data_IF_499303116961
#
_entry.id   IF_499303116961
#
_cell.length_a   1.000
_cell.length_b   1.000
_cell.length_c   1.000
_cell.angle_alpha   90.00
_cell.angle_beta   90.00
_cell.angle_gamma   90.00
#
_symmetry.space_group_name_H-M   'P 1'
#
loop_
_entity.id
_entity.type
_entity.pdbx_description
1 polymer ?
#
# COMPACT_ATOMS: atom_id res chain seq x y z
N UNK A 1 61.07 -9.15 27.69
CA UNK A 1 61.05 -9.91 26.47
C UNK A 1 59.76 -9.89 25.62
N UNK A 2 60.38 -9.39 24.29
CA UNK A 2 59.47 -8.46 23.36
C UNK A 2 58.39 -9.18 22.70
N UNK A 3 56.89 -8.40 22.98
CA UNK A 3 56.11 -8.59 22.42
C UNK A 3 55.88 -8.24 20.94
N UNK A 4 56.39 -9.28 19.89
CA UNK A 4 56.33 -8.79 18.19
C UNK A 4 54.60 -8.85 18.05
N UNK A 5 54.51 -7.44 17.17
CA UNK A 5 53.07 -7.43 16.48
C UNK A 5 53.10 -7.97 15.74
N UNK A 6 52.36 -8.97 15.32
CA UNK A 6 52.00 -9.89 14.08
C UNK A 6 50.66 -8.91 13.49
N UNK A 7 51.33 -8.49 11.93
CA UNK A 7 50.64 -7.61 11.13
C UNK A 7 49.53 -9.10 10.37
N UNK A 8 48.91 -8.83 10.35
CA UNK A 8 47.53 -9.59 9.66
C UNK A 8 47.65 -9.20 8.23
N UNK A 9 47.84 -10.72 7.68
CA UNK A 9 48.15 -10.92 6.05
C UNK A 9 47.04 -9.79 5.08
N UNK A 10 47.35 -9.32 4.28
CA UNK A 10 46.75 -8.03 3.47
C UNK A 10 45.70 -8.95 2.56
N UNK A 11 45.41 -10.52 2.45
CA UNK A 11 44.40 -11.05 1.64
C UNK A 11 43.45 -11.47 2.45
N UNK A 12 43.62 -11.19 4.04
CA UNK A 12 42.56 -11.54 5.27
C UNK A 12 42.11 -10.24 5.44
N UNK A 13 42.39 -9.07 4.97
CA UNK A 13 41.75 -7.39 5.62
C UNK A 13 41.05 -7.86 3.61
N UNK A 14 41.77 -7.93 2.76
CA UNK A 14 39.98 -7.90 1.80
C UNK A 14 39.21 -8.57 1.53
N UNK A 15 39.69 -10.01 2.37
CA UNK A 15 38.40 -11.05 2.51
C UNK A 15 37.15 -10.24 3.24
N UNK A 16 37.70 -10.03 4.47
CA UNK A 16 36.72 -8.93 5.63
C UNK A 16 36.03 -8.01 5.09
N UNK A 17 36.64 -7.03 3.78
CA UNK A 17 36.48 -5.90 3.55
C UNK A 17 35.41 -6.35 2.07
N UNK A 18 35.44 -7.57 1.26
CA UNK A 18 34.44 -7.88 0.43
C UNK A 18 33.20 -9.03 1.41
N UNK A 19 33.39 -9.35 2.36
CA UNK A 19 32.54 -9.73 3.33
C UNK A 19 31.47 -8.75 3.87
N UNK A 20 32.26 -7.47 4.07
CA UNK A 20 31.60 -6.36 4.85
C UNK A 20 30.93 -5.49 3.17
N UNK A 21 31.28 -5.57 2.22
CA UNK A 21 30.53 -5.04 0.98
C UNK A 21 28.94 -6.02 0.83
N UNK A 22 29.05 -7.37 0.98
CA UNK A 22 28.00 -8.24 1.26
C UNK A 22 26.61 -8.47 1.94
N UNK A 23 26.88 -7.58 3.07
CA UNK A 23 25.57 -7.49 4.16
C UNK A 23 25.78 -5.59 4.60
N UNK A 24 24.97 -5.17 3.45
CA UNK A 24 24.43 -3.96 3.72
C UNK A 24 23.10 -3.94 4.54
N UNK A 25 22.52 -3.04 5.48
CA UNK A 25 20.77 -2.98 5.17
C UNK A 25 20.64 -3.12 4.00
N UNK A 26 19.57 -3.76 3.23
CA UNK A 26 18.53 -3.80 2.46
C UNK A 26 17.65 -2.51 2.81
N UNK A 27 17.64 -1.20 2.09
CA UNK A 27 16.34 -0.65 2.46
C UNK A 27 15.22 -1.14 2.87
N UNK A 28 14.50 -1.34 3.94
CA UNK A 28 13.43 -1.43 4.16
C UNK A 28 12.42 -0.58 2.94
N UNK A 29 11.27 -1.83 2.43
CA UNK A 29 10.51 -1.61 1.59
C UNK A 29 9.18 -1.14 2.41
N UNK A 30 8.81 0.22 1.97
CA UNK A 30 7.28 0.59 1.96
C UNK A 30 6.29 -0.39 1.69
N UNK A 31 5.06 0.21 2.41
CA UNK A 31 4.02 -1.29 1.75
C UNK A 31 2.61 -0.30 2.17
N UNK A 32 1.89 0.01 1.20
CA UNK A 32 0.55 0.49 1.52
C UNK A 32 -0.34 0.39 0.00
N UNK A 33 -1.54 1.10 0.59
CA UNK A 33 -2.61 0.82 -0.64
C UNK A 33 -3.84 2.03 -0.29
N UNK A 34 -4.40 2.13 -1.34
CA UNK A 34 -5.82 3.01 -1.19
C UNK A 34 -6.93 2.17 -0.82
N UNK A 35 -7.45 1.76 0.45
CA UNK A 35 -8.26 1.40 0.94
C UNK A 35 -9.73 2.13 0.63
N UNK A 36 -9.81 3.01 0.65
CA UNK A 36 -11.42 4.28 0.43
C UNK A 36 -10.72 5.39 -0.68
N UNK A 37 -11.48 5.86 -1.63
CA UNK A 37 -12.39 4.43 -2.77
C UNK A 37 -10.89 3.38 -3.19
N UNK A 38 -11.59 2.09 -2.91
CA UNK A 38 -10.96 0.98 -3.25
C UNK A 38 -10.30 1.02 -4.50
N UNK A 39 -8.54 0.93 -4.43
CA UNK A 39 -8.24 0.78 -5.67
C UNK A 39 -7.93 -0.50 -6.34
N UNK A 40 -7.82 -0.20 -8.05
CA UNK A 40 -7.40 -1.99 -8.27
C UNK A 40 -7.34 -3.34 -7.51
N UNK A 41 -6.14 -2.93 -7.14
CA UNK A 41 -5.40 -3.63 -6.64
C UNK A 41 -5.86 -4.00 -5.33
N UNK A 42 -6.66 -3.87 -4.37
CA UNK A 42 -7.42 -3.52 -3.46
C UNK A 42 -9.09 -4.40 -3.30
N UNK A 43 -9.56 -4.14 -4.69
CA UNK A 43 -11.16 -4.00 -4.36
C UNK A 43 -11.61 -5.51 -4.38
N UNK A 44 -10.46 -6.75 -4.06
CA UNK A 44 -11.05 -7.96 -3.48
C UNK A 44 -11.43 -7.92 -2.14
N UNK A 45 -10.45 -7.24 -1.47
CA UNK A 45 -10.61 -7.17 0.26
C UNK A 45 -12.06 -6.58 0.32
N UNK A 46 -12.94 -6.11 -0.74
CA UNK A 46 -14.12 -5.75 -0.52
C UNK A 46 -15.35 -6.40 -1.34
N UNK A 47 -14.92 -7.44 -1.66
CA UNK A 47 -15.72 -8.34 -2.37
C UNK A 47 -16.35 -8.42 -4.15
N UNK A 48 -15.23 -7.69 -4.47
CA UNK A 48 -15.93 -7.27 -5.89
C UNK A 48 -14.95 -8.11 -6.60
N UNK A 49 -15.35 -8.47 -8.09
CA UNK A 49 -14.94 -9.82 -8.55
C UNK A 49 -14.01 -9.44 -9.43
N UNK A 50 -12.89 -8.55 -8.43
CA UNK A 50 -11.19 -8.43 -9.62
C UNK A 50 -10.14 -10.01 -8.67
N UNK A 51 -9.49 -10.05 -9.45
CA UNK A 51 -8.10 -11.21 -9.51
C UNK A 51 -7.76 -11.34 -7.82
N UNK A 52 -7.68 -11.58 -7.11
CA UNK A 52 -7.30 -11.39 -5.71
C UNK A 52 -5.60 -11.18 -5.89
N UNK A 53 -5.04 -10.51 -5.48
CA UNK A 53 -3.88 -9.75 -5.10
C UNK A 53 -3.48 -10.02 -3.82
N UNK A 54 -2.78 -11.06 -3.45
CA UNK A 54 -2.10 -10.52 -2.14
C UNK A 54 -1.14 -9.57 -1.97
N UNK A 55 -0.08 -8.95 -2.77
CA UNK A 55 0.54 -8.21 -3.05
C UNK A 55 0.19 -6.66 -3.22
N UNK A 56 -1.17 -6.66 -3.02
CA UNK A 56 -2.03 -5.50 -3.37
C UNK A 56 -1.38 -3.78 -2.41
N UNK A 57 -0.47 -3.99 -1.72
CA UNK A 57 0.19 -3.13 -0.54
C UNK A 57 1.37 -2.88 -1.44
N UNK A 58 1.86 -3.36 -2.80
CA UNK A 58 3.74 -3.65 -3.33
C UNK A 58 3.29 -2.89 -4.46
N UNK A 59 2.75 -1.73 -4.81
CA UNK A 59 2.36 -1.43 -5.96
C UNK A 59 3.30 -0.30 -6.27
N UNK A 60 5.00 -0.70 -5.94
CA UNK A 60 5.76 0.42 -5.60
C UNK A 60 6.49 0.46 -6.84
N UNK A 61 6.44 0.69 -7.86
CA UNK A 61 7.02 0.91 -9.53
C UNK A 61 7.64 0.24 -10.04
N UNK A 62 7.50 -1.42 -9.11
CA UNK A 62 8.62 -2.09 -9.47
C UNK A 62 9.52 -2.25 -8.18
N UNK A 63 9.94 -1.85 -7.52
CA UNK A 63 10.51 -1.47 -6.26
C UNK A 63 11.68 -0.32 -6.56
N UNK A 64 12.77 0.12 -5.23
CA UNK A 64 13.27 1.68 -6.01
C UNK A 64 14.73 1.28 -6.55
N UNK A 65 15.34 0.27 -7.17
CA UNK A 65 16.54 -0.05 -8.24
C UNK A 65 15.44 -0.16 -9.16
N UNK A 66 14.48 -0.79 -9.31
CA UNK A 66 13.59 -1.05 -10.76
C UNK A 66 13.06 0.55 -11.39
N UNK A 67 12.70 1.57 -10.07
CA UNK A 67 12.30 2.70 -10.94
C UNK A 67 13.02 3.74 -11.47
N UNK A 68 14.49 3.64 -10.21
CA UNK A 68 15.07 4.76 -10.31
C UNK A 68 16.59 4.55 -11.61
N UNK A 69 16.73 3.17 -11.26
CA UNK A 69 18.30 2.76 -12.07
C UNK A 69 17.81 2.15 -12.98
N UNK A 70 17.02 0.96 -13.59
CA UNK A 70 16.70 0.38 -14.78
C UNK A 70 15.39 1.74 -15.37
N UNK A 71 14.45 2.13 -15.14
CA UNK A 71 13.51 2.84 -15.74
C UNK A 71 13.24 4.28 -15.45
N UNK A 72 14.92 4.97 -15.23
CA UNK A 72 15.31 5.87 -15.03
C UNK A 72 14.31 7.11 -14.04
N UNK A 73 13.60 6.66 -13.30
CA UNK A 73 12.22 7.03 -12.47
C UNK A 73 11.51 7.07 -12.95
N UNK A 74 10.92 6.72 -14.12
CA UNK A 74 9.45 6.19 -14.78
C UNK A 74 8.67 5.52 -13.64
N UNK A 75 7.77 5.51 -13.58
CA UNK A 75 6.34 4.50 -13.32
C UNK A 75 5.34 4.40 -13.73
N UNK A 76 5.09 3.00 -13.73
CA UNK A 76 3.53 2.72 -14.41
C UNK A 76 2.44 3.62 -13.79
N UNK A 77 1.65 4.09 -14.59
CA UNK A 77 0.38 4.83 -14.13
C UNK A 77 -0.52 4.31 -12.86
N UNK A 78 -0.69 3.55 -12.73
CA UNK A 78 -1.14 2.85 -12.00
C UNK A 78 -0.12 1.94 -10.68
N UNK A 79 0.90 2.05 -10.97
CA UNK A 79 2.00 1.79 -9.80
C UNK A 79 2.54 0.20 -10.37
N UNK A 80 2.67 -0.02 -11.32
CA UNK A 80 3.45 -1.55 -12.19
C UNK A 80 4.79 -0.63 -12.46
N UNK A 81 5.58 -1.93 -12.64
CA UNK A 81 6.56 -1.01 -12.69
C UNK A 81 6.87 -1.30 -14.46
N UNK A 82 7.92 0.34 -14.60
CA UNK A 82 7.27 0.81 -15.89
C UNK A 82 8.23 0.45 -17.24
N UNK A 83 8.94 -0.62 -16.76
CA UNK A 83 9.01 -1.65 -18.41
C UNK A 83 8.34 -2.75 -18.72
N UNK A 84 7.22 -3.04 -17.78
CA UNK A 84 6.63 -4.07 -18.06
C UNK A 84 5.48 -3.95 -19.46
N UNK A 85 5.08 -4.55 -20.31
CA UNK A 85 4.22 -4.38 -21.55
C UNK A 85 3.01 -3.86 -21.07
N UNK A 86 2.52 -2.99 -21.92
CA UNK A 86 1.18 -1.92 -21.80
C UNK A 86 -0.35 -3.39 -22.69
N UNK A 87 -1.52 -3.46 -21.89
CA UNK A 87 -1.77 -2.88 -20.53
C UNK A 87 -1.02 -3.39 -19.35
N UNK A 88 -0.35 -2.68 -18.90
CA UNK A 88 0.34 -3.54 -17.29
C UNK A 88 -0.66 -3.89 -16.60
N UNK A 89 -0.31 -4.58 -15.11
CA UNK A 89 -1.97 -5.35 -14.40
C UNK A 89 -3.06 -4.67 -14.21
N UNK A 90 -2.15 -3.06 -13.54
CA UNK A 90 -3.08 -2.12 -13.04
C UNK A 90 -3.49 -1.14 -13.89
N UNK A 91 -3.43 -1.19 -14.99
CA UNK A 91 -4.14 0.04 -16.13
C UNK A 91 -4.93 -0.48 -16.81
N UNK A 92 -5.66 -0.17 -17.68
CA UNK A 92 -7.28 -0.23 -18.49
C UNK A 92 -6.55 -1.57 -19.02
N UNK A 93 -7.83 -3.03 -19.21
CA UNK A 93 -7.19 -3.81 -19.66
C UNK A 93 -6.65 -4.74 -19.09
N UNK A 94 -6.06 -4.22 -18.10
CA UNK A 94 -5.29 -5.65 -17.58
C UNK A 94 -5.70 -6.42 -16.62
N UNK A 95 -5.09 -7.03 -15.86
CA UNK A 95 -5.30 -8.17 -15.05
C UNK A 95 -6.51 -7.68 -13.27
N UNK A 96 -5.82 -6.47 -13.20
CA UNK A 96 -7.06 -5.80 -12.07
C UNK A 96 -7.87 -4.48 -12.58
N UNK A 97 -7.09 -3.69 -13.74
CA UNK A 97 -7.97 -2.74 -14.89
C UNK A 97 -9.11 -2.93 -15.64
N UNK A 98 -10.08 -3.43 -14.77
CA UNK A 98 -11.50 -4.31 -15.24
C UNK A 98 -12.47 -2.63 -15.55
N UNK A 99 -12.40 -1.78 -15.07
CA UNK A 99 -13.17 -0.70 -15.51
C UNK A 99 -14.61 -0.91 -14.31
N UNK A 100 -14.74 -0.95 -13.31
CA UNK A 100 -15.59 -1.13 -12.40
C UNK A 100 -15.50 -0.38 -11.68
N UNK A 101 -16.45 0.55 -10.99
CA UNK A 101 -16.80 1.56 -10.40
C UNK A 101 -16.81 1.15 -8.90
N UNK A 102 -15.70 2.05 -8.75
CA UNK A 102 -15.67 1.41 -7.23
C UNK A 102 -16.45 2.11 -6.28
N UNK A 103 -16.29 3.42 -6.29
CA UNK A 103 -17.69 4.54 -5.56
C UNK A 103 -18.06 5.60 -6.73
N UNK A 104 -19.11 6.28 -6.49
CA UNK A 104 -20.30 7.10 -7.10
C UNK A 104 -19.92 8.68 -5.64
N UNK A 105 -19.76 9.57 -6.60
CA UNK A 105 -19.54 11.01 -5.66
C UNK A 105 -20.72 11.59 -6.92
N UNK A 106 -20.77 13.06 -5.82
CA UNK A 106 -21.14 14.48 -7.11
C UNK A 106 -20.34 15.08 -6.97
N UNK A 107 -20.50 15.76 -8.37
CA UNK A 107 -19.13 17.09 -8.14
C UNK A 107 -19.04 18.01 -6.80
N UNK A 108 -17.76 18.38 -6.74
CA UNK A 108 -17.74 19.55 -5.73
C UNK A 108 -18.03 18.88 -4.35
N UNK A 109 -17.98 16.84 -3.89
CA UNK A 109 -18.00 16.78 -2.78
C UNK A 109 -17.28 16.96 -2.10
N UNK A 110 -16.75 16.90 -1.02
CA UNK A 110 -15.74 16.27 0.16
C UNK A 110 -15.89 14.71 0.17
N UNK A 111 -14.51 14.23 -0.85
CA UNK A 111 -14.29 12.75 -0.81
C UNK A 111 -13.72 12.19 0.92
N UNK A 112 -13.81 11.19 1.28
CA UNK A 112 -13.25 10.60 2.67
C UNK A 112 -11.95 9.21 1.62
N UNK A 113 -10.84 9.66 2.27
CA UNK A 113 -9.70 8.41 1.71
C UNK A 113 -9.28 8.05 2.68
N UNK A 114 -9.39 6.50 2.71
CA UNK A 114 -8.79 5.79 3.69
C UNK A 114 -7.12 5.08 2.91
N UNK A 115 -6.08 5.30 3.43
CA UNK A 115 -4.93 4.93 3.10
C UNK A 115 -4.28 3.76 3.88
N UNK A 116 -4.26 2.73 3.98
CA UNK A 116 -3.28 1.70 4.98
C UNK A 116 -2.11 1.62 4.71
N UNK A 117 -1.48 1.73 5.55
CA UNK A 117 -0.09 1.84 5.65
C UNK A 117 0.54 0.53 6.35
N UNK A 118 0.96 -0.80 5.79
CA UNK A 118 1.24 -2.37 6.48
C UNK A 118 2.90 -1.73 6.85
N UNK A 119 3.87 -1.08 5.90
CA UNK A 119 4.67 -0.49 6.48
C UNK A 119 5.05 1.16 6.27
N UNK A 120 4.96 1.85 7.07
CA UNK A 120 5.02 3.36 7.26
C UNK A 120 6.35 3.88 7.16
N UNK A 121 7.08 4.22 5.99
CA UNK A 121 8.24 5.22 5.57
C UNK A 121 8.03 6.80 5.64
N UNK A 122 7.13 7.23 6.14
CA UNK A 122 6.96 8.49 6.30
C UNK A 122 6.62 9.32 5.37
N UNK A 123 7.05 10.23 4.90
CA UNK A 123 6.59 10.85 4.06
C UNK A 123 5.51 11.41 3.37
N UNK A 124 4.95 11.29 2.38
CA UNK A 124 3.55 11.90 1.71
C UNK A 124 2.49 11.48 0.92
N UNK A 125 1.41 11.45 0.86
CA UNK A 125 0.83 11.31 -0.36
C UNK A 125 -0.20 12.22 -0.99
N UNK A 126 -0.08 12.17 -2.73
CA UNK A 126 -0.94 12.99 -3.01
C UNK A 126 -1.88 12.15 -3.69
N UNK A 127 -3.29 13.05 -4.01
CA UNK A 127 -4.33 12.47 -5.09
C UNK A 127 -4.11 13.26 -5.86
N UNK A 128 -4.85 12.59 -7.25
CA UNK A 128 -5.05 13.27 -9.02
C UNK A 128 -6.34 12.80 -9.24
N UNK A 129 -6.98 13.60 -9.82
CA UNK A 129 -8.41 12.51 -10.61
C UNK A 129 -8.13 12.92 -11.80
N UNK A 130 -8.55 11.71 -12.85
CA UNK A 130 -8.64 11.97 -14.71
C UNK A 130 -9.89 11.40 -15.07
N UNK A 131 -10.69 12.66 -15.56
CA UNK A 131 -12.09 12.32 -16.09
C UNK A 131 -11.56 11.27 -17.11
N UNK A 132 -11.76 9.86 -17.13
CA UNK A 132 -11.40 9.52 -17.93
C UNK A 132 -12.51 8.52 -18.39
N UNK A 133 -13.43 8.68 -19.85
CA UNK A 133 -14.72 8.11 -19.59
C UNK A 133 -14.85 6.95 -20.69
N UNK A 134 -13.27 6.17 -20.83
CA UNK A 134 -13.59 5.05 -21.89
C UNK A 134 -12.70 3.98 -20.60
N UNK A 135 -13.41 3.11 -19.91
CA UNK A 135 -12.56 2.14 -19.07
C UNK A 135 -11.90 1.31 -19.80
N UNK A 136 -11.48 1.32 -21.35
CA UNK A 136 -10.78 0.30 -22.30
C UNK A 136 -9.20 1.11 -22.39
N UNK A 137 -9.15 2.59 -22.34
CA UNK A 137 -8.06 3.64 -22.55
C UNK A 137 -7.64 3.99 -21.07
N UNK A 138 -6.45 3.95 -20.81
CA UNK A 138 -5.42 4.20 -19.86
C UNK A 138 -5.73 5.41 -19.48
N UNK A 139 -5.37 6.04 -18.22
CA UNK A 139 -5.69 7.37 -18.26
C UNK A 139 -4.10 8.17 -18.11
N UNK A 140 -3.69 8.95 -18.35
CA UNK A 140 -2.34 9.80 -18.53
C UNK A 140 -2.35 10.61 -17.97
N UNK A 141 -0.68 10.40 -17.36
CA UNK A 141 -0.19 11.78 -16.03
C UNK A 141 -0.50 13.15 -16.51
N UNK A 142 -0.61 13.30 -17.88
CA UNK A 142 -0.74 14.78 -18.11
C UNK A 142 -2.04 14.45 -18.01
N UNK A 143 -2.92 14.14 -17.67
CA UNK A 143 -4.62 14.17 -17.07
C UNK A 143 -4.45 14.42 -15.97
N UNK A 144 -4.00 13.50 -15.13
CA UNK A 144 -3.83 13.57 -13.93
C UNK A 144 -3.25 15.15 -12.97
N UNK A 145 -2.71 15.17 -13.55
CA UNK A 145 -1.60 16.66 -13.51
C UNK A 145 -2.48 18.19 -13.70
N UNK A 146 -3.38 17.80 -14.91
CA UNK A 146 -4.73 18.70 -14.80
C UNK A 146 -5.47 18.85 -13.66
N UNK A 147 -5.65 17.80 -12.76
CA UNK A 147 -6.52 17.64 -11.74
C UNK A 147 -6.16 17.08 -10.64
N UNK A 148 -5.42 18.10 -9.70
CA UNK A 148 -4.71 18.03 -8.31
C UNK A 148 -6.26 17.59 -7.59
N UNK A 149 -6.18 17.63 -6.44
CA UNK A 149 -7.15 16.95 -5.61
C UNK A 149 -6.69 17.67 -3.89
N UNK A 150 -7.13 18.81 -3.42
CA UNK A 150 -6.91 19.45 -2.35
C UNK A 150 -7.45 19.14 -1.34
N UNK A 151 -6.33 18.67 0.01
CA UNK A 151 -7.20 18.30 1.27
C UNK A 151 -7.96 19.38 1.99
N UNK A 152 -9.04 19.00 2.18
CA UNK A 152 -10.91 19.45 2.50
C UNK A 152 -9.97 20.89 3.28
N UNK A 153 -10.65 21.88 3.34
CA UNK A 153 -10.50 23.22 3.79
C UNK A 153 -9.38 24.08 3.40
N UNK A 154 -8.58 23.36 3.01
CA UNK A 154 -7.01 24.23 2.25
C UNK A 154 -6.62 24.33 1.25
N UNK A 155 -5.34 24.77 0.60
CA UNK A 155 -4.98 24.67 -0.64
C UNK A 155 -3.89 23.87 -0.97
N UNK A 156 -3.57 22.59 0.13
CA UNK A 156 -2.65 21.66 0.29
C UNK A 156 -2.90 20.20 -0.87
N UNK A 157 -2.30 20.19 -1.72
CA UNK A 157 -2.39 18.37 -2.51
C UNK A 157 -1.38 17.33 -1.19
N UNK A 158 -0.95 18.09 -0.71
CA UNK A 158 0.24 17.09 -0.26
C UNK A 158 -0.27 16.79 1.48
N UNK A 159 -0.47 15.43 1.73
CA UNK A 159 -0.69 15.21 2.60
C UNK A 159 0.64 14.78 3.47
N UNK A 160 0.71 15.27 4.46
CA UNK A 160 2.10 15.16 5.25
C UNK A 160 1.66 13.78 6.50
N UNK A 161 2.53 12.49 6.61
CA UNK A 161 2.47 11.46 7.47
C UNK A 161 2.99 12.29 9.21
N UNK A 162 2.09 12.17 9.66
CA UNK A 162 2.39 12.88 11.13
C UNK A 162 3.76 11.99 11.68
N UNK A 163 4.55 12.46 12.42
CA UNK A 163 5.72 12.11 12.81
C UNK A 163 5.44 10.89 13.63
N UNK A 164 4.34 10.73 14.71
CA UNK A 164 4.00 9.80 15.60
C UNK A 164 3.03 9.07 15.25
N UNK A 165 3.02 8.68 13.81
CA UNK A 165 2.26 7.57 13.24
C UNK A 165 3.26 6.31 13.64
N UNK A 166 2.29 5.10 13.64
CA UNK A 166 2.94 4.01 13.96
C UNK A 166 3.64 2.97 12.11
N UNK A 167 4.07 2.18 12.90
CA UNK A 167 4.58 1.09 11.73
C UNK A 167 3.82 1.11 10.77
N UNK A 168 2.57 0.18 11.69
CA UNK A 168 1.48 -0.12 10.83
C UNK A 168 0.59 0.93 10.87
N UNK A 169 -0.42 1.58 9.95
CA UNK A 169 -1.22 2.47 10.36
C UNK A 169 -2.69 2.42 9.19
N UNK A 170 -3.47 3.33 9.45
CA UNK A 170 -4.55 3.60 8.80
C UNK A 170 -5.04 5.51 8.90
N UNK A 171 -4.40 5.65 7.92
CA UNK A 171 -4.68 7.30 7.82
C UNK A 171 -6.20 7.35 6.80
N UNK A 172 -6.74 8.71 7.61
CA UNK A 172 -8.07 8.95 7.32
C UNK A 172 -8.01 10.28 6.83
N UNK A 173 -8.55 10.94 5.68
CA UNK A 173 -8.46 12.37 5.74
C UNK A 173 -9.81 12.55 4.69
N UNK A 174 -9.59 13.86 4.05
CA UNK A 174 -11.00 14.14 3.24
C UNK A 174 -10.11 14.96 1.92
N UNK A 175 -10.55 15.11 0.92
CA UNK A 175 -10.20 15.62 -0.29
C UNK A 175 -11.38 16.35 -0.42
N UNK A 176 -11.19 17.40 -1.73
CA UNK A 176 -12.21 18.33 -2.45
C UNK A 176 -12.23 17.67 -3.89
N UNK A 177 -13.30 17.17 -4.43
CA UNK A 177 -13.09 16.83 -5.84
C UNK A 177 -13.81 18.20 -6.34
N UNK A 178 -13.25 18.44 -7.80
CA UNK A 178 -13.93 19.69 -8.62
C UNK A 178 -15.13 19.59 -9.09
N UNK A 179 -15.66 21.11 -8.51
CA UNK A 179 -16.74 21.15 -8.34
C UNK A 179 -17.48 21.32 -10.42
N UNK A 180 -16.53 21.30 -10.92
CA UNK A 180 -17.24 21.29 -12.65
C UNK A 180 -16.88 19.94 -13.63
N UNK A 181 -15.94 19.30 -12.39
CA UNK A 181 -16.30 17.92 -13.29
C UNK A 181 -16.83 17.15 -12.79
N UNK A 182 -17.74 15.94 -14.01
CA UNK A 182 -18.37 15.12 -14.01
C UNK A 182 -17.75 13.86 -15.31
N UNK A 183 -17.82 12.64 -14.64
CA UNK A 183 -17.23 11.34 -15.39
C UNK A 183 -18.11 10.17 -15.40
N UNK A 184 -18.33 9.26 -16.00
CA UNK A 184 -19.06 8.00 -15.63
C UNK A 184 -18.26 6.94 -14.86
N UNK A 185 -16.30 6.98 -15.80
CA UNK A 185 -15.61 6.58 -14.88
C UNK A 185 -14.59 7.77 -15.26
N UNK A 186 -13.95 7.99 -13.94
CA UNK A 186 -13.03 8.49 -13.44
C UNK A 186 -11.98 7.59 -13.01
N UNK A 187 -10.68 8.49 -13.19
CA UNK A 187 -9.46 7.25 -12.43
C UNK A 187 -8.84 8.17 -11.66
N UNK A 188 -8.66 7.97 -10.22
CA UNK A 188 -8.22 8.62 -9.03
C UNK A 188 -7.01 7.78 -8.65
N UNK A 189 -5.72 8.66 -9.18
CA UNK A 189 -4.61 8.13 -8.61
C UNK A 189 -3.78 8.38 -7.24
N UNK A 190 -3.76 7.54 -6.17
CA UNK A 190 -3.23 8.11 -5.39
C UNK A 190 -1.75 7.82 -5.20
N UNK A 191 -0.57 8.55 -5.01
CA UNK A 191 0.61 8.25 -4.90
C UNK A 191 1.20 8.74 -3.53
N UNK A 192 2.23 7.83 -3.22
CA UNK A 192 2.80 8.00 -1.96
C UNK A 192 4.58 8.18 -2.08
N UNK A 193 5.17 9.11 -1.86
CA UNK A 193 6.58 9.37 -1.74
C UNK A 193 6.93 9.28 -0.44
N UNK A 194 7.53 8.03 -0.04
CA UNK A 194 8.49 7.52 1.09
C UNK A 194 9.31 9.05 1.41
N UNK A 195 9.54 9.14 2.93
CA UNK A 195 10.09 9.96 4.08
C UNK A 195 11.28 9.49 4.39
N UNK A 196 12.02 8.09 4.23
CA UNK A 196 12.80 7.41 4.81
C UNK A 196 13.89 7.66 3.80
N UNK A 197 14.25 8.14 3.14
CA UNK A 197 15.37 7.91 1.76
C UNK A 197 16.73 9.11 2.39
N UNK A 198 17.81 8.72 2.31
CA UNK A 198 18.88 9.54 2.24
C UNK A 198 19.15 10.30 1.08
N UNK A 199 19.08 11.77 0.88
CA UNK A 199 19.90 12.58 -0.52
C UNK A 199 19.34 13.71 -0.27
N UNK A 200 20.11 14.33 -1.17
CA UNK A 200 20.38 15.43 -1.68
C UNK A 200 18.86 16.57 -1.99
N UNK A 201 18.88 17.51 -1.08
CA UNK A 201 17.42 18.19 -1.29
C UNK A 201 18.02 19.57 -2.49
N UNK A 202 16.53 20.09 -2.78
CA UNK A 202 16.77 21.20 -3.62
C UNK A 202 17.71 22.80 -3.22
N UNK A 203 17.68 22.65 -2.06
CA UNK A 203 18.82 23.62 -1.44
C UNK A 203 20.09 23.49 -1.73
N UNK A 204 20.28 22.17 -2.16
CA UNK A 204 21.91 21.48 -2.15
C UNK A 204 22.38 21.00 -0.71
N UNK A 205 21.44 20.86 0.27
CA UNK A 205 22.46 20.26 1.58
C UNK A 205 21.55 18.83 1.17
N UNK A 206 21.83 17.49 2.20
CA UNK A 206 21.80 16.37 2.48
C UNK A 206 20.82 15.93 3.62
N UNK A 207 20.10 15.08 3.32
CA UNK A 207 19.15 14.95 4.82
C UNK A 207 17.88 13.43 4.39
N UNK A 208 17.57 12.94 5.63
CA UNK A 208 16.65 12.13 5.39
C UNK A 208 15.66 12.66 4.75
N UNK A 209 14.71 11.80 3.67
CA UNK A 209 13.67 12.72 3.31
C UNK A 209 13.90 13.27 2.20
N UNK A 210 14.90 14.06 1.70
CA UNK A 210 15.34 13.89 0.84
C UNK A 210 16.41 13.21 -0.65
N UNK A 211 15.64 13.43 -1.89
CA UNK A 211 16.51 12.48 -2.75
C UNK A 211 15.57 12.23 -3.94
N UNK A 212 16.09 10.77 -3.94
CA UNK A 212 14.57 9.70 -4.92
C UNK A 212 13.79 8.79 -3.69
N UNK A 213 12.78 9.58 -3.85
CA UNK A 213 11.60 8.48 -3.04
C UNK A 213 11.32 7.32 -3.34
N UNK A 214 10.89 5.97 -2.58
CA UNK A 214 10.41 4.84 -3.25
C UNK A 214 9.44 5.29 -3.43
N UNK A 215 8.32 4.89 -4.68
CA UNK A 215 7.22 5.79 -5.08
C UNK A 215 6.13 4.83 -5.14
N UNK A 216 4.92 4.54 -4.26
CA UNK A 216 3.71 3.84 -4.49
C UNK A 216 3.06 4.74 -5.24
N UNK A 217 1.84 3.75 -6.16
CA UNK A 217 0.76 4.20 -6.72
C UNK A 217 -0.46 3.49 -7.26
N UNK A 218 -1.46 3.71 -6.44
CA UNK A 218 -2.83 2.97 -6.98
C UNK A 218 -3.69 4.07 -7.57
N UNK A 219 -4.49 3.00 -8.53
CA UNK A 219 -5.54 3.64 -9.13
C UNK A 219 -6.96 3.33 -8.71
N UNK A 220 -8.09 4.14 -8.46
CA UNK A 220 -9.32 3.86 -7.96
C UNK A 220 -10.65 4.63 -9.31
N UNK A 221 -11.09 3.11 -9.78
CA UNK A 221 -11.93 3.66 -10.88
C UNK A 221 -13.68 4.38 -10.12
N UNK A 222 -14.33 5.59 -9.72
CA UNK A 222 -15.25 6.31 -9.78
C UNK A 222 -16.06 6.97 -10.81
N UNK A 223 -17.18 7.30 -9.99
CA UNK A 223 -17.89 7.73 -11.19
C UNK A 223 -18.55 9.20 -10.45
N UNK A 224 -18.22 10.48 -10.71
CA UNK A 224 -19.04 11.56 -10.59
C UNK A 224 -20.17 12.04 -11.42
N UNK A 225 -21.34 12.32 -10.70
CA UNK A 225 -22.32 12.95 -11.21
C UNK A 225 -22.42 14.52 -11.00
N UNK A 226 -22.72 14.77 -12.37
CA UNK A 226 -22.83 16.59 -12.38
C UNK A 226 -24.03 17.25 -11.01
N UNK A 227 -24.03 18.13 -10.01
CA UNK A 227 -24.87 18.94 -9.16
C UNK A 227 -25.78 19.54 -9.92
N UNK A 228 -26.51 19.53 -11.47
CA UNK A 228 -27.18 20.19 -12.25
C UNK A 228 -28.48 20.25 -11.62
N UNK A 229 -28.77 20.50 -10.35
CA UNK A 229 -30.38 20.38 -9.63
C UNK A 229 -30.53 21.23 -8.50
N UNK A 230 -29.24 21.85 -7.70
CA UNK A 230 -29.25 22.54 -7.06
C UNK A 230 -29.99 21.99 -5.35
N UNK A 231 -30.40 20.49 -5.55
CA UNK A 231 -31.27 19.88 -4.26
C UNK A 231 -30.85 18.68 -4.47
N UNK A 232 -29.85 18.03 -3.20
CA UNK A 232 -29.60 16.69 -2.38
C UNK A 232 -28.93 15.89 -3.62
N UNK A 233 -27.81 15.29 -3.16
CA UNK A 233 -27.26 14.36 -3.99
C UNK A 233 -28.06 13.65 -3.94
N UNK A 234 -28.38 12.88 -5.88
CA UNK A 234 -29.32 11.65 -5.83
C UNK A 234 -29.22 10.60 -5.25
N UNK A 235 -30.58 9.76 -4.59
CA UNK A 235 -30.59 8.85 -3.33
C UNK A 235 -29.66 7.64 -3.74
N UNK A 236 -29.34 7.87 -4.69
CA UNK A 236 -28.33 6.84 -5.61
C UNK A 236 -26.85 6.68 -5.19
N UNK A 237 -26.43 7.63 -5.16
CA UNK A 237 -25.43 8.10 -4.38
C UNK A 237 -24.95 7.65 -3.41
N UNK A 238 -24.33 6.10 -3.17
CA UNK A 238 -23.89 5.82 -1.97
C UNK A 238 -22.93 4.34 -2.75
N UNK A 239 -22.17 3.58 -1.49
CA UNK A 239 -21.94 2.67 -1.87
C UNK A 239 -22.37 1.66 -2.28
N UNK A 240 -22.35 1.68 -3.67
CA UNK A 240 -23.02 0.71 -4.45
C UNK A 240 -22.13 -0.90 -4.75
N UNK A 241 -21.40 -0.85 -3.44
CA UNK A 241 -21.03 -2.59 -4.15
C UNK A 241 -21.76 -3.05 -3.61
N UNK A 242 -22.58 -4.17 -5.11
CA UNK A 242 -23.39 -5.22 -5.05
C UNK A 242 -22.63 -6.65 -4.05
N UNK A 243 -21.37 -6.28 -4.37
CA UNK A 243 -20.86 -7.52 -3.55
C UNK A 243 -20.40 -7.40 -2.28
N UNK A 244 -20.57 -6.19 -1.75
CA UNK A 244 -20.08 -5.79 0.05
C UNK A 244 -21.29 -6.48 0.82
N UNK A 245 -20.22 -7.53 1.56
CA UNK A 245 -21.36 -8.46 2.73
C UNK A 245 -21.31 -7.32 4.29
N UNK A 246 -22.38 -7.54 5.04
CA UNK A 246 -22.40 -6.87 6.35
C UNK A 246 -22.65 -7.98 6.99
N UNK A 247 -21.76 -7.80 8.34
CA UNK A 247 -21.99 -8.43 9.66
C UNK A 247 -22.40 -7.51 10.83
N UNK A 248 -22.90 -8.34 11.49
CA UNK A 248 -23.62 -7.67 12.96
C UNK A 248 -22.83 -8.11 14.06
N UNK A 249 -22.19 -7.42 15.01
CA UNK A 249 -22.02 -7.28 16.08
C UNK A 249 -22.77 -7.36 16.96
N UNK A 250 -22.80 -8.26 17.97
CA UNK A 250 -24.17 -7.99 18.88
C UNK A 250 -22.73 -7.79 20.34
N UNK A 251 -21.83 -7.05 20.81
CA UNK A 251 -21.16 -6.62 21.73
C UNK A 251 -21.18 -5.40 21.42
N UNK A 252 -21.67 -4.57 20.43
CA UNK A 252 -22.03 -3.30 20.17
C UNK A 252 -23.59 -2.95 20.42
N UNK A 253 -23.76 -1.40 20.79
CA UNK A 253 -25.16 -1.08 21.11
C UNK A 253 -25.96 -0.68 19.64
N UNK A 254 -26.95 -1.36 19.44
CA UNK A 254 -27.59 -0.93 18.24
C UNK A 254 -28.15 1.20 18.19
N UNK A 255 -27.55 1.63 16.93
CA UNK A 255 -28.12 0.83 15.74
C UNK A 255 -26.96 0.25 15.01
N UNK A 256 -25.70 1.15 15.79
CA UNK A 256 -24.41 1.36 15.26
C UNK A 256 -23.98 -0.04 14.83
N UNK A 257 -24.16 -1.51 15.26
CA UNK A 257 -23.48 -2.32 15.48
C UNK A 257 -23.73 -3.50 13.93
N UNK A 258 -23.55 -2.97 12.75
CA UNK A 258 -23.50 -3.37 11.53
C UNK A 258 -22.17 -3.03 10.86
N UNK A 259 -21.53 -3.60 10.45
CA UNK A 259 -20.05 -3.31 9.67
C UNK A 259 -20.15 -3.83 8.43
N UNK A 260 -19.29 -3.47 7.48
CA UNK A 260 -19.28 -3.70 6.30
C UNK A 260 -17.92 -4.54 6.27
N UNK A 261 -17.54 -6.33 6.03
CA UNK A 261 -16.71 -6.77 5.96
C UNK A 261 -15.96 -6.86 4.67
N UNK A 262 -14.81 -6.17 4.85
CA UNK A 262 -13.58 -5.85 4.55
C UNK A 262 -12.21 -6.86 5.26
N UNK A 263 -11.42 -7.12 4.20
CA UNK A 263 -10.31 -8.10 4.47
C UNK A 263 -9.56 -7.29 4.69
N UNK A 264 -8.66 -7.11 6.05
CA UNK A 264 -7.77 -5.92 6.48
C UNK A 264 -6.42 -7.19 6.50
N UNK A 265 -6.40 -8.42 6.45
CA UNK A 265 -5.12 -9.10 7.13
C UNK A 265 -4.28 -9.29 6.03
N UNK A 266 -3.06 -8.99 6.45
CA UNK A 266 -2.25 -9.27 4.71
C UNK A 266 -1.76 -10.71 4.74
N UNK A 267 -1.56 -11.51 5.99
CA UNK A 267 -0.66 -12.82 5.68
C UNK A 267 -1.47 -13.66 6.87
N UNK A 268 -2.06 -14.69 6.62
CA UNK A 268 -2.20 -15.52 7.52
C UNK A 268 -1.60 -17.05 7.55
N UNK A 269 -1.19 -17.43 8.76
CA UNK A 269 -0.31 -18.74 9.01
C UNK A 269 -1.01 -19.50 9.70
N UNK A 270 -0.67 -20.43 9.93
CA UNK A 270 -0.85 -22.16 10.64
C UNK A 270 -0.31 -22.03 12.50
N UNK A 271 -1.42 -22.13 12.98
CA UNK A 271 -1.26 -22.30 14.26
C UNK A 271 -0.11 -23.05 14.80
N UNK A 272 0.58 -23.18 15.31
CA UNK A 272 1.63 -24.17 15.90
C UNK A 272 1.56 -25.59 15.91
N UNK A 273 -0.14 -25.94 16.30
CA UNK A 273 -0.87 -27.40 15.98
C UNK A 273 -0.34 -27.67 14.04
N UNK A 274 -0.34 -26.76 13.35
CA UNK A 274 -1.02 -26.97 12.14
C UNK A 274 0.16 -27.09 11.09
N UNK A 275 1.25 -26.06 11.84
CA UNK A 275 2.23 -25.69 10.67
C UNK A 275 2.87 -26.57 10.30
N UNK A 276 3.03 -28.15 10.66
CA UNK A 276 3.78 -28.81 10.26
C UNK A 276 3.17 -29.69 9.09
N UNK A 277 2.08 -29.52 8.98
CA UNK A 277 1.61 -29.77 7.95
C UNK A 277 1.46 -29.25 6.45
N UNK A 278 2.16 -29.68 5.64
CA UNK A 278 2.24 -29.91 3.90
C UNK A 278 1.17 -29.21 3.37
N UNK A 279 1.37 -27.54 3.01
CA UNK A 279 0.15 -26.44 1.94
C UNK A 279 -0.66 -26.06 3.20
N UNK A 280 0.02 -25.88 4.58
CA UNK A 280 -1.08 -25.30 5.91
C UNK A 280 -1.23 -23.61 5.57
N UNK A 281 0.43 -23.23 5.05
CA UNK A 281 0.47 -22.03 4.85
C UNK A 281 -0.37 -21.10 3.81
N UNK A 282 -0.62 -22.26 2.30
CA UNK A 282 -1.25 -21.56 1.55
C UNK A 282 -2.39 -22.22 1.59
N UNK A 283 -3.14 -22.76 2.17
CA UNK A 283 -4.56 -23.02 2.92
C UNK A 283 -5.06 -21.89 3.40
N UNK A 284 -3.86 -21.58 4.76
CA UNK A 284 -4.36 -20.19 5.33
C UNK A 284 -4.20 -19.22 5.32
N UNK A 285 -3.80 -18.58 3.84
CA UNK A 285 -3.69 -17.31 3.32
C UNK A 285 -4.58 -17.80 2.27
N UNK A 286 -5.08 -18.56 1.97
CA UNK A 286 -6.08 -18.90 1.01
C UNK A 286 -7.78 -18.77 1.62
N UNK A 287 -7.93 -19.27 2.50
CA UNK A 287 -8.82 -19.67 3.23
C UNK A 287 -9.43 -18.38 4.46
N UNK A 288 -8.61 -17.92 4.89
CA UNK A 288 -8.44 -16.60 5.80
C UNK A 288 -8.64 -15.68 5.05
N UNK A 289 -8.09 -15.56 3.73
CA UNK A 289 -8.30 -13.69 3.04
C UNK A 289 -9.40 -13.67 1.93
N UNK A 290 -10.04 -15.18 1.64
CA UNK A 290 -11.23 -15.34 0.65
C UNK A 290 -12.47 -14.42 1.20
N UNK A 291 -13.26 -14.05 0.40
CA UNK A 291 -14.31 -13.24 0.24
C UNK A 291 -15.21 -14.34 0.47
N UNK A 292 -16.51 -14.69 1.47
CA UNK A 292 -15.94 -13.98 3.18
C UNK A 292 -14.93 -15.42 3.51
N UNK A 293 -14.70 -14.96 4.61
CA UNK A 293 -13.20 -15.31 5.24
C UNK A 293 -13.86 -16.88 5.93
N UNK A 294 -13.26 -17.84 5.94
CA UNK A 294 -13.09 -19.11 6.82
C UNK A 294 -11.64 -19.08 7.25
N UNK A 295 -11.73 -18.40 8.31
CA UNK A 295 -10.33 -18.74 9.33
C UNK A 295 -10.95 -19.08 10.47
N UNK A 296 -10.59 -20.21 10.79
CA UNK A 296 -10.69 -21.24 12.13
C UNK A 296 -9.38 -20.68 12.42
N UNK A 297 -9.85 -19.77 14.10
CA UNK A 297 -8.66 -19.19 14.79
C UNK A 297 -7.68 -20.82 15.61
N UNK A 298 -8.59 -21.91 15.43
CA UNK A 298 -7.95 -23.06 16.20
C UNK A 298 -6.62 -23.83 15.06
N UNK A 299 -6.43 -23.44 13.74
CA UNK A 299 -6.10 -23.65 12.49
C UNK A 299 -5.15 -22.80 11.92
N UNK A 300 -5.39 -21.70 12.25
CA UNK A 300 -4.65 -19.76 11.42
C UNK A 300 -5.18 -19.13 12.06
N UNK A 301 -4.18 -18.35 12.15
CA UNK A 301 -3.86 -16.85 12.90
C UNK A 301 -3.71 -15.86 11.63
N UNK A 302 -3.94 -14.40 11.88
CA UNK A 302 -3.37 -13.60 10.89
C UNK A 302 -2.72 -12.33 11.72
N UNK A 303 -1.56 -12.38 12.15
CA UNK A 303 -0.59 -11.85 12.79
C UNK A 303 -1.07 -10.43 12.23
N UNK A 304 -0.80 -9.50 12.97
CA UNK A 304 -1.21 -7.74 12.23
C UNK A 304 0.10 -6.79 13.12
N UNK A 305 1.14 -7.78 14.00
CA UNK A 305 2.01 -6.77 13.88
C UNK A 305 3.43 -7.61 14.20
N UNK A 306 4.73 -7.03 14.07
CA UNK A 306 5.68 -8.37 14.61
C UNK A 306 6.56 -7.14 15.47
N UNK A 307 7.40 -7.85 16.30
CA UNK A 307 8.66 -7.49 16.76
C UNK A 307 9.89 -7.80 16.72
N UNK A 308 10.95 -7.26 16.82
CA UNK A 308 12.45 -7.69 16.77
C UNK A 308 12.86 -8.90 17.93
N UNK A 309 12.90 -10.23 17.38
CA UNK A 309 13.61 -10.61 19.27
C UNK A 309 15.20 -10.95 18.86
N UNK A 310 15.74 -11.64 20.53
CA UNK A 310 16.80 -12.36 19.82
C UNK A 310 18.14 -11.13 19.51
N UNK A 311 19.44 -11.16 18.91
CA UNK A 311 19.75 -10.19 18.18
C UNK A 311 19.49 -8.80 18.01
N UNK A 312 18.63 -8.48 17.27
CA UNK A 312 17.94 -7.68 16.65
C UNK A 312 17.26 -7.00 17.75
N UNK A 313 16.60 -7.22 19.24
CA UNK A 313 15.83 -6.79 19.87
C UNK A 313 16.26 -5.47 20.13
N UNK A 314 15.67 -4.28 20.36
CA UNK A 314 15.84 -2.83 20.90
C UNK A 314 16.89 -2.38 20.08
N UNK A 315 17.29 -2.64 18.51
CA UNK A 315 18.02 -1.96 17.80
C UNK A 315 16.70 -1.21 16.85
N UNK A 316 16.94 0.10 16.79
CA UNK A 316 16.26 1.16 15.67
C UNK A 316 16.18 0.68 14.38
N UNK A 317 14.81 0.57 13.98
CA UNK A 317 14.30 -0.15 12.70
C UNK A 317 14.02 -1.58 13.07
N UNK A 318 14.61 -2.23 13.90
CA UNK A 318 14.80 -3.83 13.63
C UNK A 318 13.01 -4.05 13.45
N UNK A 319 12.23 -3.55 14.28
CA UNK A 319 10.61 -4.33 14.16
C UNK A 319 10.18 -4.02 13.02
N UNK A 320 10.86 -2.78 12.12
CA UNK A 320 10.11 -2.65 10.87
C UNK A 320 10.69 -3.62 9.80
N UNK A 321 12.00 -3.96 10.16
CA UNK A 321 12.59 -5.00 9.24
C UNK A 321 11.78 -6.18 9.40
N UNK A 322 11.06 -6.84 11.03
CA UNK A 322 10.28 -8.14 11.01
C UNK A 322 9.13 -7.58 10.18
N UNK A 323 8.30 -6.52 10.63
CA UNK A 323 7.30 -6.14 9.64
C UNK A 323 7.79 -6.62 8.37
N UNK A 324 8.63 -5.82 7.74
CA UNK A 324 8.22 -6.19 6.34
C UNK A 324 9.03 -7.69 5.94
N UNK A 325 9.52 -8.38 6.36
CA UNK A 325 9.84 -9.85 6.32
C UNK A 325 9.35 -10.67 6.57
N UNK A 326 8.25 -10.77 7.02
CA UNK A 326 7.24 -11.55 8.13
C UNK A 326 5.51 -10.97 7.37
N UNK A 327 4.85 -9.63 7.55
CA UNK A 327 4.14 -9.47 7.01
C UNK A 327 3.60 -9.31 5.55
N UNK A 328 4.44 -9.67 4.61
CA UNK A 328 3.94 -9.69 3.02
C UNK A 328 3.53 -11.30 2.90
N UNK A 329 3.35 -11.48 1.87
CA UNK A 329 2.70 -12.83 1.04
C UNK A 329 3.64 -13.46 0.37
N UNK A 330 4.35 -15.04 0.80
CA UNK A 330 5.72 -15.64 0.83
C UNK A 330 6.82 -15.12 1.61
N UNK A 331 6.38 -14.52 3.08
CA UNK A 331 7.13 -14.02 3.37
C UNK A 331 8.51 -15.35 3.89
N UNK A 332 9.70 -14.34 4.06
CA UNK A 332 11.00 -15.04 4.53
C UNK A 332 11.08 -14.42 5.72
N UNK A 333 10.28 -14.87 7.07
CA UNK A 333 10.09 -14.80 8.29
C UNK A 333 11.48 -14.90 8.92
N UNK A 334 12.48 -14.42 9.55
CA UNK A 334 13.42 -15.40 10.45
C UNK A 334 13.08 -15.56 12.12
N UNK A 335 12.58 -16.43 11.66
CA UNK A 335 12.06 -17.02 13.18
C UNK A 335 12.52 -16.70 14.50
N UNK A 336 13.92 -16.83 14.08
CA UNK A 336 14.68 -16.78 15.25
C UNK A 336 14.78 -15.04 15.74
N UNK A 337 14.69 -14.31 15.02
CA UNK A 337 15.05 -12.70 14.89
C UNK A 337 13.78 -12.06 15.16
N UNK A 338 12.76 -12.35 14.43
CA UNK A 338 11.22 -11.70 14.52
C UNK A 338 9.93 -12.50 15.09
N UNK A 339 9.23 -12.06 15.74
CA UNK A 339 8.11 -12.60 16.47
C UNK A 339 6.69 -11.85 15.88
N UNK A 340 6.07 -12.24 14.69
CA UNK A 340 4.62 -11.89 15.01
C UNK A 340 3.59 -12.16 15.78
N UNK A 341 2.37 -11.24 16.10
CA UNK A 341 1.14 -11.84 16.32
C UNK A 341 0.25 -11.13 16.00
#
# INVERSE_FOLDING_TARGET
MSWARRLMPASVLLLLLLLLVTVGPRPADAHGRLMEPPARNAMWRFGFPNPVNYNDNELFCGGYAVQWEQNQGNCGVCGDAYHLRAPRPHEAGGEYGKGIVSRRYVAGQELEVEIELTANHMGRFELYLCPNNNPRAEATQDCFDRYPLYLSGTREVRFFIPPDSKKKDVFRYRVQLPLYVSCTQCVLQWTYFTGNMWGRCDNGTESVGCGRPETFRNCADISIVSNTGGGRPPLFVGNNNPFLLYYRDFRDPKPDNVYPLIIRDQVCLPTATYRSFIGMEEWCQSNCLRYPPNCPETVCHCPQTCEAIGELRGREGADVYCLDQCLNFKSNCPADRCRCY
#
